data_IF_161873925597
#
_entry.id   IF_161873925597
#
_cell.length_a   1.000
_cell.length_b   1.000
_cell.length_c   1.000
_cell.angle_alpha   90.00
_cell.angle_beta   90.00
_cell.angle_gamma   90.00
#
_symmetry.space_group_name_H-M   'P 1'
#
loop_
_entity.id
_entity.type
_entity.pdbx_description
1 polymer ?
#
# COMPACT_ATOMS: atom_id res chain seq x y z
N UNK A 1 -15.08 45.17 50.83
CA UNK A 1 -14.62 46.34 50.45
C UNK A 1 -13.16 46.39 50.31
N UNK A 2 -12.83 46.92 48.86
CA UNK A 2 -11.30 48.25 48.98
C UNK A 2 -9.64 47.56 49.44
N UNK A 3 -8.69 47.50 48.73
CA UNK A 3 -8.48 48.45 47.36
C UNK A 3 -7.36 48.18 46.77
N UNK A 4 -7.02 48.57 45.82
CA UNK A 4 -6.15 47.97 44.40
C UNK A 4 -5.29 48.83 45.19
N UNK A 5 -4.10 48.82 44.48
CA UNK A 5 -2.85 49.62 44.57
C UNK A 5 -2.54 49.41 43.27
N UNK A 6 -2.87 50.70 42.13
CA UNK A 6 -2.14 50.97 41.04
C UNK A 6 -0.70 51.91 41.38
N UNK A 7 0.40 50.98 40.47
CA UNK A 7 1.27 52.25 40.80
C UNK A 7 1.78 51.57 39.27
N UNK A 8 2.15 52.42 38.65
CA UNK A 8 2.87 53.33 36.87
C UNK A 8 4.22 52.58 36.64
N UNK A 9 4.33 53.06 35.50
CA UNK A 9 5.73 53.77 34.76
C UNK A 9 6.56 52.69 34.53
N UNK A 10 7.18 53.01 33.25
CA UNK A 10 8.55 53.63 32.28
C UNK A 10 9.33 52.49 31.60
N UNK A 11 9.06 53.13 30.40
CA UNK A 11 10.42 53.21 29.29
C UNK A 11 11.48 52.08 28.60
N UNK A 12 10.87 51.33 27.71
CA UNK A 12 12.09 51.67 26.60
C UNK A 12 13.53 51.58 26.75
N UNK A 13 13.72 49.94 26.20
CA UNK A 13 14.95 49.66 25.58
C UNK A 13 14.65 49.19 24.31
N UNK A 14 14.43 49.45 23.06
CA UNK A 14 14.76 49.43 21.87
C UNK A 14 16.31 49.39 22.13
N UNK A 15 17.24 48.42 21.93
CA UNK A 15 18.70 47.30 21.87
C UNK A 15 17.96 46.85 20.49
N UNK A 16 18.44 47.71 19.38
CA UNK A 16 18.90 46.98 18.27
C UNK A 16 20.17 46.23 18.05
N UNK A 17 20.37 45.47 17.81
CA UNK A 17 21.94 44.35 17.31
C UNK A 17 20.99 43.70 16.35
N UNK A 18 21.59 44.44 15.57
CA UNK A 18 21.58 43.88 13.61
C UNK A 18 22.93 42.65 13.65
N UNK A 19 22.60 41.88 13.08
CA UNK A 19 23.45 40.98 12.27
C UNK A 19 24.33 39.75 12.73
N UNK A 20 24.61 38.86 12.30
CA UNK A 20 24.33 38.58 10.36
C UNK A 20 23.89 36.86 10.76
N UNK A 21 23.23 36.59 9.58
CA UNK A 21 22.85 34.83 9.70
C UNK A 21 23.65 34.58 9.18
N UNK A 22 23.84 33.58 9.86
CA UNK A 22 24.18 32.45 10.23
C UNK A 22 23.44 31.39 10.79
N UNK A 23 22.36 31.08 10.17
CA UNK A 23 21.71 29.59 10.54
C UNK A 23 22.86 28.65 9.50
N UNK A 24 22.73 28.05 10.59
CA UNK A 24 23.62 26.31 9.89
C UNK A 24 23.03 25.74 9.17
N UNK A 25 22.73 25.98 8.19
CA UNK A 25 22.10 25.13 6.89
C UNK A 25 22.51 23.46 7.21
N UNK A 26 21.88 22.75 8.52
CA UNK A 26 22.08 21.43 8.27
C UNK A 26 20.23 21.21 8.66
N UNK A 27 19.56 21.78 8.13
CA UNK A 27 18.61 20.78 7.75
C UNK A 27 18.60 20.22 6.75
N UNK A 28 19.50 18.61 6.87
CA UNK A 28 18.80 17.92 5.76
C UNK A 28 17.64 17.18 5.22
N UNK A 29 16.61 18.37 4.68
CA UNK A 29 15.66 17.78 4.56
C UNK A 29 15.90 16.36 3.82
N UNK A 30 14.87 15.33 4.36
CA UNK A 30 15.13 14.01 3.76
C UNK A 30 14.43 13.86 2.63
N UNK A 31 15.16 13.96 1.83
CA UNK A 31 15.11 13.46 0.53
C UNK A 31 13.76 12.25 0.16
N UNK A 32 12.53 13.26 0.07
CA UNK A 32 11.74 12.04 -0.68
C UNK A 32 12.25 11.42 -1.75
N UNK A 33 13.37 10.68 -1.66
CA UNK A 33 13.54 9.58 -2.52
C UNK A 33 12.83 9.02 -1.93
N UNK A 34 11.93 9.38 -2.44
CA UNK A 34 10.48 7.46 -3.15
C UNK A 34 11.16 6.70 -2.95
N UNK A 35 11.82 5.88 -1.84
CA UNK A 35 11.96 4.47 -2.11
C UNK A 35 11.35 4.04 -2.74
N UNK A 36 11.50 4.08 -4.40
CA UNK A 36 10.58 3.40 -5.18
C UNK A 36 11.43 1.81 -5.38
N UNK A 37 11.33 1.00 -3.92
CA UNK A 37 12.10 -0.69 -4.17
C UNK A 37 11.73 -0.96 -5.33
N UNK A 38 12.65 -1.17 -5.90
CA UNK A 38 12.65 -1.64 -7.67
C UNK A 38 11.76 -2.81 -7.55
N UNK A 39 10.78 -2.82 -8.68
CA UNK A 39 9.70 -3.81 -9.06
C UNK A 39 10.01 -5.06 -8.99
N UNK A 40 9.67 -6.13 -8.37
CA UNK A 40 10.15 -7.32 -8.52
C UNK A 40 10.17 -7.91 -9.92
N UNK A 41 11.21 -8.79 -10.41
CA UNK A 41 10.86 -9.65 -11.90
C UNK A 41 9.97 -10.22 -11.59
N UNK A 42 8.55 -9.39 -12.15
CA UNK A 42 7.20 -10.27 -12.05
C UNK A 42 7.40 -11.35 -13.90
N UNK A 43 8.39 -11.59 -14.35
CA UNK A 43 7.95 -12.08 -15.61
C UNK A 43 8.51 -13.53 -14.63
N UNK A 44 8.80 -14.23 -13.75
CA UNK A 44 8.79 -15.48 -13.07
C UNK A 44 7.54 -15.65 -12.27
N UNK A 45 6.36 -15.14 -12.85
CA UNK A 45 5.06 -15.05 -12.71
C UNK A 45 4.43 -16.27 -14.08
N UNK A 46 5.12 -16.52 -15.08
CA UNK A 46 4.66 -17.07 -15.96
C UNK A 46 4.38 -18.45 -15.48
N UNK A 47 5.65 -19.56 -15.09
CA UNK A 47 5.40 -20.74 -14.66
C UNK A 47 4.78 -21.17 -13.61
N UNK A 48 4.47 -20.00 -12.74
CA UNK A 48 3.04 -19.91 -11.70
C UNK A 48 1.99 -20.51 -12.45
N UNK A 49 1.41 -20.36 -13.60
CA UNK A 49 0.51 -20.13 -14.19
C UNK A 49 0.00 -21.79 -14.33
N UNK A 50 -1.23 -22.00 -13.72
CA UNK A 50 -2.26 -23.56 -13.78
C UNK A 50 -1.57 -24.03 -12.00
N UNK A 51 -0.78 -23.32 -11.23
CA UNK A 51 -0.78 -24.13 -10.03
C UNK A 51 -0.95 -23.03 -9.07
N UNK A 52 -1.37 -24.05 -7.65
CA UNK A 52 -1.75 -22.82 -6.17
C UNK A 52 -1.03 -21.81 -6.11
N UNK A 53 -1.17 -21.27 -5.37
CA UNK A 53 -0.82 -20.17 -4.64
C UNK A 53 0.53 -21.09 -3.53
N UNK A 54 -0.42 -21.80 -3.08
CA UNK A 54 0.86 -22.76 -2.18
C UNK A 54 1.87 -23.50 -2.84
N UNK A 55 1.39 -24.15 -4.02
CA UNK A 55 2.28 -24.90 -4.81
C UNK A 55 3.78 -24.30 -5.54
N UNK A 56 3.20 -22.85 -5.96
CA UNK A 56 3.85 -22.50 -6.41
C UNK A 56 4.83 -20.94 -5.36
N UNK A 57 4.48 -20.87 -4.10
CA UNK A 57 4.44 -19.98 -3.37
C UNK A 57 4.30 -18.33 -3.95
N UNK A 58 3.24 -18.10 -4.56
CA UNK A 58 3.08 -16.93 -5.14
C UNK A 58 2.47 -15.62 -3.70
N UNK A 59 2.21 -16.52 -2.85
CA UNK A 59 2.04 -15.92 -1.36
C UNK A 59 2.89 -16.01 -0.42
N UNK A 60 4.28 -16.06 -0.78
CA UNK A 60 5.27 -16.45 0.54
C UNK A 60 6.31 -14.93 0.03
N UNK A 61 7.10 -14.90 1.23
CA UNK A 61 8.16 -14.28 1.31
C UNK A 61 9.09 -13.55 -0.28
N UNK A 62 9.46 -14.66 -0.55
CA UNK A 62 10.37 -14.89 -2.07
C UNK A 62 9.08 -14.72 -3.12
N UNK A 63 8.30 -14.58 -3.38
CA UNK A 63 7.07 -14.35 -5.01
C UNK A 63 7.84 -12.96 -5.32
N UNK A 64 7.71 -12.62 -6.60
CA UNK A 64 7.73 -11.60 -7.43
C UNK A 64 6.88 -10.60 -6.90
N UNK A 65 6.13 -11.08 -6.78
CA UNK A 65 4.82 -9.70 -6.16
C UNK A 65 4.64 -9.73 -4.54
N UNK A 66 5.62 -10.08 -4.10
CA UNK A 66 5.74 -10.01 -2.29
C UNK A 66 5.84 -8.89 -1.63
N UNK A 67 6.76 -8.26 -2.57
CA UNK A 67 7.09 -6.68 -1.62
C UNK A 67 5.62 -6.03 -1.97
N UNK A 68 5.50 -6.03 -3.27
CA UNK A 68 4.30 -4.99 -3.77
C UNK A 68 3.15 -5.35 -3.21
N UNK A 69 2.62 -6.23 -2.76
CA UNK A 69 1.76 -6.99 -2.15
C UNK A 69 1.66 -6.61 -0.76
N UNK A 70 2.77 -7.00 -0.08
CA UNK A 70 2.51 -6.01 1.54
C UNK A 70 2.47 -4.53 1.71
N UNK A 71 3.16 -4.48 0.83
CA UNK A 71 2.86 -3.03 0.48
C UNK A 71 1.25 -2.28 0.55
N UNK A 72 0.91 -3.06 -0.46
CA UNK A 72 -0.68 -2.08 -0.92
C UNK A 72 -1.19 -2.78 0.17
N UNK A 73 -1.31 -4.26 0.90
CA UNK A 73 -2.04 -4.48 2.16
C UNK A 73 -1.50 -3.79 3.90
N UNK A 74 -0.83 -3.77 3.81
CA UNK A 74 -0.12 -3.44 5.56
C UNK A 74 -0.54 -4.06 6.31
N UNK A 75 -1.49 -3.60 7.11
CA UNK A 75 -1.85 -5.01 8.14
C UNK A 75 -2.60 -5.59 7.81
N UNK A 76 -2.98 -5.64 6.59
CA UNK A 76 -4.51 -6.81 6.47
C UNK A 76 -3.27 -7.84 5.61
N UNK A 77 -2.38 -7.76 5.35
CA UNK A 77 -1.32 -9.02 4.83
C UNK A 77 -1.79 -10.01 5.16
N UNK A 78 -1.53 -10.75 6.61
CA UNK A 78 -1.63 -12.11 6.78
C UNK A 78 -2.80 -12.69 6.87
N UNK A 79 -4.27 -11.47 7.12
CA UNK A 79 -5.71 -11.75 6.82
C UNK A 79 -5.67 -12.66 5.62
N UNK A 80 -5.25 -11.60 4.98
CA UNK A 80 -5.13 -11.90 3.15
C UNK A 80 -4.97 -13.10 3.14
N UNK A 81 -3.60 -13.89 3.83
CA UNK A 81 -2.61 -14.36 2.72
C UNK A 81 -3.61 -16.20 4.50
N UNK A 82 -4.11 -15.95 4.78
CA UNK A 82 -4.96 -16.69 5.92
C UNK A 82 -6.27 -17.11 4.99
N UNK A 83 -6.85 -16.28 4.03
CA UNK A 83 -8.24 -15.89 3.62
C UNK A 83 -8.18 -16.74 2.32
N UNK A 84 -6.78 -16.49 1.58
CA UNK A 84 -6.43 -17.29 0.66
C UNK A 84 -5.35 -18.72 0.64
N UNK A 85 -5.43 -19.19 2.06
CA UNK A 85 -5.26 -20.70 1.83
C UNK A 85 -6.01 -21.78 1.10
N UNK A 86 -5.10 -22.52 0.45
CA UNK A 86 -6.08 -23.19 -0.68
C UNK A 86 -7.07 -22.60 -1.79
N UNK A 87 -6.46 -21.26 -2.05
CA UNK A 87 -6.99 -20.90 -3.46
C UNK A 87 -6.58 -21.35 -4.28
N UNK A 88 -7.75 -21.33 -5.37
CA UNK A 88 -7.92 -21.98 -6.82
C UNK A 88 -6.80 -21.69 -7.10
N UNK A 89 -5.99 -22.70 -8.46
CA UNK A 89 -4.66 -22.23 -9.30
C UNK A 89 -4.52 -20.87 -9.48
N UNK A 90 -3.84 -20.23 -10.09
CA UNK A 90 -3.05 -19.10 -10.82
C UNK A 90 -3.91 -19.39 -12.39
N UNK A 91 -5.24 -18.67 -12.80
CA UNK A 91 -5.48 -18.91 -13.79
C UNK A 91 -4.95 -17.40 -14.92
N UNK A 92 -5.32 -17.28 -16.42
CA UNK A 92 -4.80 -16.39 -17.25
C UNK A 92 -6.97 -15.98 -17.31
N UNK A 93 -6.75 -14.43 -17.15
CA UNK A 93 -7.92 -13.67 -17.60
C UNK A 93 -7.66 -12.10 -18.09
N UNK A 94 -7.65 -12.72 -19.55
CA UNK A 94 -6.90 -11.87 -20.84
C UNK A 94 -5.39 -10.98 -20.05
N UNK A 95 -5.13 -10.01 -20.01
CA UNK A 95 -3.83 -9.69 -19.71
C UNK A 95 -3.45 -9.63 -17.94
N UNK A 96 -4.59 -9.85 -17.36
CA UNK A 96 -4.46 -10.52 -15.83
C UNK A 96 -4.21 -11.68 -15.48
N UNK A 97 -3.18 -12.35 -14.21
CA UNK A 97 -3.71 -13.46 -13.79
C UNK A 97 -4.14 -13.65 -12.68
N UNK A 98 -5.12 -14.34 -12.29
CA UNK A 98 -6.28 -14.58 -11.30
C UNK A 98 -6.17 -15.52 -10.25
N UNK A 99 -6.34 -15.33 -8.57
CA UNK A 99 -6.44 -16.43 -8.18
C UNK A 99 -7.65 -16.15 -7.19
N UNK A 100 -8.55 -17.11 -6.79
CA UNK A 100 -9.75 -16.61 -6.22
C UNK A 100 -9.78 -17.53 -4.34
N UNK A 101 -9.68 -17.40 -3.38
CA UNK A 101 -10.28 -18.35 -2.25
C UNK A 101 -11.25 -18.92 -2.33
N UNK A 102 -11.48 -20.44 -1.57
CA UNK A 102 -11.93 -21.08 -1.81
C UNK A 102 -13.48 -20.78 -1.20
N UNK A 103 -13.20 -20.00 -0.02
CA UNK A 103 -14.48 -19.30 0.61
C UNK A 103 -14.82 -17.87 -0.44
N UNK A 104 -14.66 -17.75 -1.07
CA UNK A 104 -14.75 -16.95 -2.42
C UNK A 104 -15.08 -15.51 -1.46
N UNK A 105 -13.85 -15.40 -0.06
CA UNK A 105 -14.16 -14.03 0.50
C UNK A 105 -12.41 -13.25 -0.01
N UNK A 106 -11.73 -13.83 -0.84
CA UNK A 106 -10.54 -13.28 -1.09
C UNK A 106 -10.07 -13.94 -2.57
N UNK A 107 -9.43 -12.55 -3.26
CA UNK A 107 -8.97 -12.79 -4.68
C UNK A 107 -7.55 -12.11 -4.72
N UNK A 108 -6.77 -12.29 -5.73
CA UNK A 108 -5.72 -12.04 -6.58
C UNK A 108 -5.83 -11.33 -7.69
N UNK A 109 -5.77 -10.46 -8.15
CA UNK A 109 -5.67 -10.24 -10.05
C UNK A 109 -3.96 -9.21 -9.84
N UNK A 110 -3.40 -9.83 -10.83
CA UNK A 110 -1.91 -9.10 -11.13
C UNK A 110 -2.14 -8.84 -12.44
N UNK A 111 -1.74 -7.76 -12.73
CA UNK A 111 -1.52 -7.72 -14.11
C UNK A 111 0.05 -7.13 -14.54
N UNK A 112 0.83 -8.09 -14.95
CA UNK A 112 2.12 -8.19 -14.93
C UNK A 112 2.77 -6.97 -16.14
N UNK A 113 2.06 -6.60 -16.92
CA UNK A 113 2.53 -5.54 -17.93
C UNK A 113 2.54 -4.17 -17.05
N UNK A 114 1.60 -3.84 -16.39
CA UNK A 114 1.13 -2.41 -15.07
C UNK A 114 1.66 -2.63 -14.10
N UNK A 115 2.41 -3.76 -13.69
CA UNK A 115 2.85 -3.74 -12.76
C UNK A 115 2.38 -3.67 -11.54
N UNK A 116 0.55 -4.29 -11.46
CA UNK A 116 -0.41 -3.52 -10.65
C UNK A 116 -0.76 -4.66 -10.17
N UNK A 117 -1.50 -4.64 -9.10
CA UNK A 117 -2.65 -5.43 -7.83
C UNK A 117 -3.35 -5.04 -7.61
N UNK A 118 -4.77 -5.61 -8.20
CA UNK A 118 -6.20 -5.70 -7.50
C UNK A 118 -6.41 -6.99 -6.58
N UNK A 119 -6.25 -6.26 -5.11
CA UNK A 119 -6.91 -7.70 -4.23
C UNK A 119 -8.22 -7.23 -3.50
N UNK A 120 -9.32 -8.12 -3.19
CA UNK A 120 -9.89 -8.12 -2.51
C UNK A 120 -9.91 -8.97 -1.59
N UNK A 121 -10.85 -8.47 -0.33
CA UNK A 121 -10.86 -9.05 1.41
C UNK A 121 -12.56 -8.76 1.67
N UNK A 122 -13.23 -10.08 1.99
CA UNK A 122 -14.50 -9.66 2.60
C UNK A 122 -14.39 -10.13 3.96
N UNK A 123 -15.02 -8.72 4.36
CA UNK A 123 -15.50 -9.34 5.84
C UNK A 123 -16.87 -8.71 6.06
N UNK A 124 -17.44 -8.93 7.64
CA UNK A 124 -18.57 -8.49 7.57
C UNK A 124 -19.54 -7.54 7.43
N UNK A 125 -19.01 -6.27 6.79
CA UNK A 125 -19.33 -4.76 6.22
C UNK A 125 -19.26 -5.04 4.89
N UNK A 126 -18.02 -5.77 4.42
CA UNK A 126 -18.54 -5.95 2.82
C UNK A 126 -17.38 -6.23 2.16
N UNK A 127 -17.03 -5.80 0.75
CA UNK A 127 -15.54 -5.90 0.05
C UNK A 127 -14.61 -4.80 0.33
N UNK A 128 -13.35 -5.26 0.97
CA UNK A 128 -12.73 -4.05 1.48
C UNK A 128 -11.72 -4.37 -0.58
N UNK A 129 -11.25 -3.40 -1.03
CA UNK A 129 -9.97 -3.63 -2.34
C UNK A 129 -9.76 -2.75 -2.08
N UNK A 130 -8.31 -3.67 -2.61
CA UNK A 130 -7.11 -2.40 -2.91
C UNK A 130 -6.34 -2.69 -4.10
N UNK A 131 -5.80 -1.38 -4.73
CA UNK A 131 -5.21 -1.72 -5.82
C UNK A 131 -4.01 -1.18 -5.88
N UNK A 132 -2.71 -0.76 -6.84
CA UNK A 132 -1.89 -0.05 -7.06
C UNK A 132 -2.32 1.34 -7.32
N UNK A 133 -1.86 1.98 -6.60
CA UNK A 133 -2.03 3.28 -6.89
C UNK A 133 -1.66 3.84 -8.71
N UNK A 134 -2.52 4.39 -9.11
CA UNK A 134 -2.20 4.89 -10.38
C UNK A 134 -2.60 3.67 -11.80
N UNK A 135 -2.47 2.79 -11.05
CA UNK A 135 -3.14 1.52 -12.30
C UNK A 135 -3.92 1.57 -12.74
N UNK A 136 -4.11 1.79 -14.19
CA UNK A 136 -5.95 1.99 -15.03
C UNK A 136 -6.01 0.57 -15.78
N UNK A 137 -5.63 -0.41 -15.45
CA UNK A 137 -6.45 -1.62 -15.35
C UNK A 137 -7.96 -2.12 -15.30
N UNK A 138 -8.04 -2.20 -16.25
CA UNK A 138 -9.52 -3.08 -16.01
C UNK A 138 -9.79 -4.39 -14.85
N UNK A 139 -10.82 -4.62 -13.98
CA UNK A 139 -10.70 -5.91 -13.03
C UNK A 139 -11.20 -7.05 -14.44
N UNK A 140 -10.30 -8.16 -14.24
CA UNK A 140 -10.60 -9.27 -15.10
C UNK A 140 -11.98 -9.81 -14.76
N UNK A 141 -12.48 -10.37 -15.70
CA UNK A 141 -14.25 -10.90 -15.71
C UNK A 141 -14.05 -11.74 -14.83
N UNK A 142 -13.64 -12.48 -14.30
CA UNK A 142 -13.67 -13.39 -13.39
C UNK A 142 -13.81 -12.93 -11.49
N UNK A 143 -13.56 -11.70 -11.54
CA UNK A 143 -12.89 -11.06 -10.74
C UNK A 143 -14.96 -10.09 -10.34
N UNK A 144 -14.87 -9.53 -11.70
CA UNK A 144 -16.31 -8.82 -11.53
C UNK A 144 -17.42 -9.74 -11.68
N UNK A 145 -17.07 -10.86 -11.85
CA UNK A 145 -18.29 -11.52 -11.26
C UNK A 145 -18.26 -12.73 -10.29
N UNK A 146 -17.32 -12.27 -9.29
CA UNK A 146 -16.99 -12.65 -7.88
C UNK A 146 -17.89 -11.47 -7.19
N UNK A 147 -17.39 -10.09 -7.26
CA UNK A 147 -17.90 -8.95 -6.61
C UNK A 147 -19.44 -8.44 -6.94
N UNK A 148 -20.21 -8.92 -8.04
CA UNK A 148 -21.51 -8.54 -8.24
C UNK A 148 -22.68 -9.81 -7.82
N UNK A 149 -21.95 -10.30 -6.32
CA UNK A 149 -22.74 -11.75 -5.91
C UNK A 149 -22.72 -11.16 -4.16
#
# INVERSE_FOLDING_TARGET
MKILPMLPALALLLAGCGGPDKYAENAATPDLAMASETPGDWSQLRPMIGQTPDESGLLRERSPISVDLNALLGPDAERFRTAMAGASPLLSDGAALVTISPSRQAYLAIVPADHALHVGLRDETGWRNYRTPGADSSLPAQVRALLSR
#
